data_IF_140212531328
#
_entry.id   IF_140212531328
#
_cell.length_a   1.000
_cell.length_b   1.000
_cell.length_c   1.000
_cell.angle_alpha   90.00
_cell.angle_beta   90.00
_cell.angle_gamma   90.00
#
_symmetry.space_group_name_H-M   'P 1'
#
loop_
_entity.id
_entity.type
_entity.pdbx_description
1 polymer ?
#
# COMPACT_ATOMS: atom_id res chain seq x y z
N UNK A 1 -61.27 -3.91 11.00
CA UNK A 1 -60.14 -3.07 11.16
C UNK A 1 -59.07 -4.00 11.72
N UNK A 2 -59.37 -4.94 12.26
CA UNK A 2 -58.55 -5.78 13.21
C UNK A 2 -57.18 -6.91 12.13
N UNK A 3 -58.15 -7.19 10.54
CA UNK A 3 -57.33 -8.06 9.75
C UNK A 3 -56.62 -6.88 8.97
N UNK A 4 -56.77 -5.46 8.80
CA UNK A 4 -55.57 -4.69 7.70
C UNK A 4 -54.70 -4.79 8.48
N UNK A 5 -54.33 -4.44 10.35
CA UNK A 5 -53.29 -4.24 11.19
C UNK A 5 -52.22 -5.29 10.87
N UNK A 6 -53.40 -6.49 11.04
CA UNK A 6 -52.04 -7.86 11.12
C UNK A 6 -51.50 -7.82 10.23
N UNK A 7 -51.60 -7.17 8.40
CA UNK A 7 -51.45 -7.58 7.42
C UNK A 7 -50.13 -6.72 6.79
N UNK A 8 -50.44 -5.63 7.90
CA UNK A 8 -49.33 -4.55 7.51
C UNK A 8 -48.35 -5.27 8.37
N UNK A 9 -48.25 -5.15 9.68
CA UNK A 9 -47.55 -5.72 10.66
C UNK A 9 -46.24 -7.08 10.33
N UNK A 10 -47.15 -7.85 9.71
CA UNK A 10 -46.31 -8.93 8.44
C UNK A 10 -45.86 -8.66 7.43
N UNK A 11 -45.92 -7.90 7.24
CA UNK A 11 -45.49 -6.76 5.66
C UNK A 11 -44.04 -6.30 6.11
N UNK A 12 -44.39 -5.58 7.29
CA UNK A 12 -43.33 -4.80 7.70
C UNK A 12 -42.00 -5.32 8.53
N UNK A 13 -42.51 -6.71 9.02
CA UNK A 13 -41.40 -7.96 9.62
C UNK A 13 -40.57 -8.33 8.63
N UNK A 14 -41.70 -8.90 7.68
CA UNK A 14 -40.94 -9.62 6.41
C UNK A 14 -40.01 -8.63 5.84
N UNK A 15 -40.52 -7.68 5.37
CA UNK A 15 -39.19 -6.52 5.02
C UNK A 15 -38.08 -6.59 5.98
N UNK A 16 -38.13 -5.89 7.18
CA UNK A 16 -37.17 -6.03 8.51
C UNK A 16 -36.41 -7.36 7.82
N UNK A 17 -36.74 -8.22 8.26
CA UNK A 17 -36.06 -10.00 7.90
C UNK A 17 -35.23 -9.90 6.28
N UNK A 18 -35.72 -9.52 6.03
CA UNK A 18 -35.06 -9.31 4.51
C UNK A 18 -33.90 -8.34 4.01
N UNK A 19 -34.25 -7.60 4.59
CA UNK A 19 -33.40 -6.04 5.13
C UNK A 19 -31.80 -6.55 6.07
N UNK A 20 -32.32 -7.39 6.57
CA UNK A 20 -31.38 -8.20 7.81
C UNK A 20 -30.15 -9.29 7.47
N UNK A 21 -31.23 -9.98 6.22
CA UNK A 21 -30.48 -11.12 5.54
C UNK A 21 -29.43 -10.63 4.97
N UNK A 22 -30.40 -9.50 3.77
CA UNK A 22 -29.33 -8.44 2.64
C UNK A 22 -27.96 -7.86 3.43
N UNK A 23 -28.17 -7.66 4.50
CA UNK A 23 -26.91 -7.08 5.32
C UNK A 23 -26.02 -8.04 5.90
N UNK A 24 -26.48 -9.49 5.82
CA UNK A 24 -25.18 -10.01 6.67
C UNK A 24 -24.53 -11.11 5.15
N UNK A 25 -25.67 -11.04 4.00
CA UNK A 25 -24.91 -11.52 3.00
C UNK A 25 -23.88 -10.28 2.20
N UNK A 26 -24.25 -9.41 2.70
CA UNK A 26 -22.84 -8.09 2.24
C UNK A 26 -22.11 -8.31 2.72
N UNK A 27 -22.05 -8.33 4.41
CA UNK A 27 -21.21 -8.64 4.98
C UNK A 27 -20.27 -9.84 4.93
N UNK A 28 -20.90 -10.85 5.03
CA UNK A 28 -19.97 -11.83 4.39
C UNK A 28 -19.36 -11.86 3.07
N UNK A 29 -19.90 -11.58 2.04
CA UNK A 29 -18.91 -11.05 0.94
C UNK A 29 -17.72 -10.23 1.22
N UNK A 30 -18.08 -9.21 2.07
CA UNK A 30 -16.86 -8.26 2.24
C UNK A 30 -15.97 -9.18 3.06
N UNK A 31 -15.95 -9.84 3.69
CA UNK A 31 -15.31 -10.86 4.64
C UNK A 31 -14.40 -11.95 3.61
N UNK A 32 -15.32 -12.24 2.90
CA UNK A 32 -14.92 -13.34 1.95
C UNK A 32 -13.91 -12.58 0.83
N UNK A 33 -14.00 -11.65 0.49
CA UNK A 33 -13.52 -10.56 -0.87
C UNK A 33 -11.95 -10.00 -0.05
N UNK A 34 -12.03 -9.55 1.59
CA UNK A 34 -10.97 -9.37 2.02
C UNK A 34 -9.81 -10.99 2.21
N UNK A 35 -10.86 -11.77 2.61
CA UNK A 35 -9.87 -13.05 2.41
C UNK A 35 -9.65 -13.50 1.71
N UNK A 36 -9.69 -13.24 0.43
CA UNK A 36 -8.95 -14.01 -1.08
C UNK A 36 -7.95 -12.68 -1.47
N UNK A 37 -8.50 -11.65 -1.21
CA UNK A 37 -7.19 -10.62 -1.13
C UNK A 37 -5.77 -10.81 -0.37
N UNK A 38 -5.87 -11.02 0.52
CA UNK A 38 -4.77 -11.28 1.51
C UNK A 38 -4.07 -12.69 1.45
N UNK A 39 -5.03 -13.83 1.21
CA UNK A 39 -4.43 -14.91 0.34
C UNK A 39 -3.65 -14.73 -0.64
N UNK A 40 -4.25 -13.96 -1.80
CA UNK A 40 -3.75 -13.60 -3.12
C UNK A 40 -2.22 -13.06 -2.80
N UNK A 41 -2.79 -12.08 -2.43
CA UNK A 41 -1.46 -10.73 -2.38
C UNK A 41 -0.02 -11.61 -1.59
N UNK A 42 -0.21 -12.49 -0.47
CA UNK A 42 0.80 -12.99 -0.05
C UNK A 42 1.25 -14.01 -0.86
N UNK A 43 0.21 -14.98 -1.69
CA UNK A 43 1.32 -15.28 -2.78
C UNK A 43 1.67 -15.20 -3.84
N UNK A 44 0.93 -13.63 -3.74
CA UNK A 44 2.16 -12.59 -5.25
C UNK A 44 2.98 -12.35 -4.66
N UNK A 45 3.45 -11.80 -3.54
CA UNK A 45 4.46 -11.60 -3.23
C UNK A 45 5.57 -12.57 -3.24
N UNK A 46 5.06 -13.96 -2.85
CA UNK A 46 6.31 -15.50 -2.62
C UNK A 46 6.64 -15.31 -3.78
N UNK A 47 5.98 -16.07 -4.77
CA UNK A 47 5.98 -16.73 -6.01
C UNK A 47 6.01 -15.84 -7.19
N UNK A 48 5.67 -14.42 -6.98
CA UNK A 48 5.03 -13.51 -8.16
C UNK A 48 3.66 -13.81 -8.92
N UNK A 49 2.81 -12.77 -9.42
CA UNK A 49 1.35 -13.00 -10.15
C UNK A 49 1.17 -13.87 -10.91
N UNK A 50 2.33 -13.98 -12.02
CA UNK A 50 2.02 -14.87 -13.23
C UNK A 50 1.90 -16.53 -12.39
N UNK A 51 2.52 -17.36 -11.94
CA UNK A 51 2.57 -18.33 -11.06
C UNK A 51 1.26 -18.57 -10.48
N UNK A 52 0.60 -17.96 -9.72
CA UNK A 52 -0.53 -17.63 -9.48
C UNK A 52 -1.86 -18.32 -9.98
N UNK A 53 -2.13 -19.33 -9.79
CA UNK A 53 -3.62 -19.28 -10.22
C UNK A 53 -4.51 -18.80 -9.58
N UNK A 54 -6.07 -18.92 -10.11
CA UNK A 54 -7.25 -18.14 -9.45
C UNK A 54 -7.77 -19.45 -9.01
N UNK A 55 -7.88 -20.65 -9.89
CA UNK A 55 -8.09 -21.79 -8.87
C UNK A 55 -7.10 -22.65 -7.78
N UNK A 56 -6.25 -22.22 -7.51
CA UNK A 56 -5.20 -22.03 -6.65
C UNK A 56 -5.78 -21.48 -5.68
N UNK A 57 -5.99 -20.41 -5.64
CA UNK A 57 -6.66 -19.22 -4.59
C UNK A 57 -7.60 -19.70 -4.13
N UNK A 58 -8.66 -20.10 -5.37
CA UNK A 58 -9.91 -20.44 -4.67
C UNK A 58 -9.83 -21.84 -3.81
N UNK A 59 -8.76 -22.93 -4.24
CA UNK A 59 -8.75 -24.39 -3.36
C UNK A 59 -8.18 -23.68 -2.00
N UNK A 60 -7.21 -22.92 -1.98
CA UNK A 60 -6.79 -22.76 -0.57
C UNK A 60 -6.87 -22.19 0.32
N UNK A 61 -8.64 -21.60 -0.07
CA UNK A 61 -9.40 -20.55 0.87
C UNK A 61 -10.83 -21.74 0.91
N UNK A 62 -10.74 -22.64 0.36
CA UNK A 62 -11.98 -23.76 0.41
C UNK A 62 -13.11 -22.87 -0.19
N UNK A 63 -13.45 -22.10 -1.20
CA UNK A 63 -14.30 -21.30 -2.14
C UNK A 63 -14.22 -21.78 -3.07
N UNK A 64 -15.75 -21.84 -4.15
CA UNK A 64 -15.84 -21.90 -5.45
C UNK A 64 -15.09 -21.70 -6.31
N UNK A 65 -14.52 -21.77 -7.57
CA UNK A 65 -13.90 -21.12 -8.53
C UNK A 65 -14.41 -19.93 -8.81
N UNK A 66 -15.80 -20.22 -9.35
CA UNK A 66 -17.13 -19.36 -9.64
C UNK A 66 -17.23 -18.56 -8.91
N UNK A 67 -16.97 -18.70 -7.09
CA UNK A 67 -17.36 -17.45 -6.16
C UNK A 67 -16.23 -16.40 -6.64
N UNK A 68 -15.02 -16.63 -6.49
CA UNK A 68 -13.89 -15.93 -6.62
C UNK A 68 -13.63 -15.21 -8.14
N UNK A 69 -14.11 -15.75 -9.25
CA UNK A 69 -14.88 -14.91 -10.33
C UNK A 69 -15.70 -14.42 -10.21
N UNK A 70 -16.89 -14.39 -9.75
CA UNK A 70 -17.54 -13.23 -9.20
C UNK A 70 -17.74 -12.37 -8.39
N UNK A 71 -16.23 -11.99 -7.97
CA UNK A 71 -16.16 -10.71 -6.78
C UNK A 71 -14.49 -10.50 -7.10
N UNK A 72 -13.81 -10.94 -8.20
CA UNK A 72 -13.00 -10.86 -9.22
C UNK A 72 -12.67 -11.29 -10.75
N UNK A 73 -13.27 -10.37 -11.42
CA UNK A 73 -13.32 -10.64 -13.14
C UNK A 73 -11.97 -11.57 -13.31
N UNK A 74 -10.72 -10.87 -13.13
CA UNK A 74 -9.33 -11.02 -13.62
C UNK A 74 -8.56 -11.53 -12.57
N UNK A 75 -7.45 -11.89 -12.39
CA UNK A 75 -6.07 -12.10 -11.81
C UNK A 75 -5.44 -10.69 -11.08
N UNK A 76 -5.52 -9.63 -12.74
CA UNK A 76 -5.22 -8.44 -12.47
C UNK A 76 -6.17 -7.65 -11.79
N UNK A 77 -7.33 -7.41 -11.60
CA UNK A 77 -8.02 -6.71 -10.71
C UNK A 77 -8.08 -7.56 -9.41
N UNK A 78 -7.81 -8.67 -8.63
CA UNK A 78 -7.44 -8.83 -7.67
C UNK A 78 -5.82 -8.42 -7.22
N UNK A 79 -5.27 -8.25 -7.79
CA UNK A 79 -3.95 -7.63 -7.44
C UNK A 79 -3.77 -6.37 -7.54
N UNK A 80 -4.91 -5.36 -8.19
CA UNK A 80 -5.09 -4.17 -8.29
C UNK A 80 -6.19 -4.05 -6.77
N UNK A 81 -7.16 -4.50 -6.72
CA UNK A 81 -7.69 -4.02 -5.04
C UNK A 81 -6.57 -4.80 -4.05
N UNK A 82 -5.42 -5.26 -4.27
CA UNK A 82 -4.58 -5.95 -3.27
C UNK A 82 -3.59 -4.68 -2.85
N UNK A 83 -2.92 -4.12 -4.04
CA UNK A 83 -2.40 -2.86 -3.98
C UNK A 83 -2.63 -2.03 -2.98
N UNK A 84 -4.04 -1.59 -3.49
CA UNK A 84 -4.55 -0.34 -3.26
C UNK A 84 -5.14 -0.62 -2.06
N UNK A 85 -5.09 -1.84 -1.12
CA UNK A 85 -5.63 -1.96 0.30
C UNK A 85 -4.02 -1.75 1.01
N UNK A 86 -3.56 -2.62 0.39
CA UNK A 86 -1.81 -2.36 0.89
C UNK A 86 -1.31 -0.96 0.80
N UNK A 87 -1.51 -0.10 0.01
CA UNK A 87 -1.08 1.32 -0.19
C UNK A 87 -2.05 1.76 1.29
N UNK A 88 -3.26 1.88 1.24
CA UNK A 88 -4.07 2.63 2.19
C UNK A 88 -3.40 2.27 3.95
N UNK A 89 -3.05 1.04 3.74
CA UNK A 89 -2.68 0.57 5.29
C UNK A 89 -1.29 1.20 5.62
N UNK A 90 -0.66 1.26 4.79
CA UNK A 90 1.32 1.58 4.71
C UNK A 90 0.95 2.88 5.14
N UNK A 91 -0.15 4.04 4.07
CA UNK A 91 -0.24 5.35 4.68
C UNK A 91 -1.12 5.67 5.87
N UNK A 92 -2.12 4.42 6.38
CA UNK A 92 -2.87 4.90 7.32
C UNK A 92 -1.67 4.42 8.76
N UNK A 93 -1.16 3.64 8.91
CA UNK A 93 0.72 2.92 9.79
C UNK A 93 1.69 4.44 10.00
N UNK A 94 1.87 5.13 8.59
CA UNK A 94 3.01 6.47 8.46
C UNK A 94 1.95 7.36 8.92
N UNK A 95 0.72 7.99 9.09
CA UNK A 95 0.26 8.69 9.55
C UNK A 95 -0.57 8.40 10.86
N UNK A 96 -0.67 7.37 11.57
CA UNK A 96 -0.74 6.91 13.03
C UNK A 96 0.59 7.43 13.94
N UNK A 97 1.22 6.56 13.51
CA UNK A 97 2.47 7.07 13.96
C UNK A 97 3.08 8.24 13.56
N UNK A 98 2.87 9.28 12.78
CA UNK A 98 3.40 10.64 13.06
C UNK A 98 2.69 11.49 13.28
N UNK A 99 1.63 10.73 14.00
CA UNK A 99 0.31 11.36 15.08
C UNK A 99 0.78 11.52 16.22
N UNK A 100 0.86 9.71 16.48
CA UNK A 100 1.13 9.02 18.13
C UNK A 100 2.31 8.90 18.57
N UNK A 101 3.31 9.24 17.83
CA UNK A 101 4.72 8.86 18.25
C UNK A 101 5.84 9.47 17.78
N UNK A 102 5.45 10.38 16.31
CA UNK A 102 6.98 11.35 15.82
C UNK A 102 6.50 12.54 17.10
N UNK A 103 8.15 12.80 17.04
CA UNK A 103 8.44 14.18 17.70
C UNK A 103 8.97 15.07 16.22
N UNK A 104 9.06 14.85 15.61
CA UNK A 104 10.14 15.58 14.24
C UNK A 104 9.77 14.76 13.32
N UNK A 105 10.35 15.25 11.99
CA UNK A 105 9.92 14.57 10.45
C UNK A 105 10.77 13.35 10.41
N UNK A 106 12.14 13.52 11.25
CA UNK A 106 12.92 12.49 11.02
C UNK A 106 13.10 11.23 11.85
N UNK A 107 12.07 11.25 12.53
CA UNK A 107 11.32 10.22 13.25
C UNK A 107 10.68 9.64 12.47
N UNK A 108 9.49 10.11 11.47
CA UNK A 108 9.21 9.57 10.74
C UNK A 108 9.64 8.97 9.53
N UNK A 109 10.89 9.41 8.61
CA UNK A 109 11.76 8.82 7.95
C UNK A 109 12.44 7.46 8.56
N UNK A 110 12.82 7.43 9.71
CA UNK A 110 12.91 6.36 10.28
C UNK A 110 11.93 5.32 10.46
N UNK A 111 10.45 5.18 10.73
CA UNK A 111 9.74 4.61 10.92
C UNK A 111 9.21 3.93 9.18
N UNK A 112 9.52 4.91 8.47
CA UNK A 112 9.41 4.96 7.35
C UNK A 112 10.14 3.50 6.40
N UNK A 113 11.85 3.96 7.18
CA UNK A 113 13.38 2.76 6.67
C UNK A 113 12.23 1.68 7.04
N UNK A 114 12.12 1.42 8.12
CA UNK A 114 11.65 -0.01 9.05
C UNK A 114 10.72 -0.74 8.55
N UNK A 115 9.57 -0.39 7.96
CA UNK A 115 8.63 -0.14 6.91
C UNK A 115 8.75 -0.77 5.58
N UNK A 116 9.95 -0.08 5.15
CA UNK A 116 10.79 -0.38 4.09
C UNK A 116 11.67 -1.56 3.93
N UNK A 117 11.95 -2.04 5.13
CA UNK A 117 12.78 -3.23 5.56
C UNK A 117 12.27 -4.62 5.81
N UNK A 118 10.89 -4.02 6.53
CA UNK A 118 9.84 -4.81 6.39
C UNK A 118 9.48 -5.68 5.30
N UNK A 119 9.21 -5.03 4.89
CA UNK A 119 8.62 -5.09 3.16
C UNK A 119 9.52 -6.09 2.14
N UNK A 120 10.95 -5.39 2.26
CA UNK A 120 11.76 -6.15 1.24
C UNK A 120 11.90 -7.39 1.55
N UNK A 121 11.71 -8.03 2.87
CA UNK A 121 12.00 -9.12 3.80
C UNK A 121 10.56 -10.19 3.48
N UNK A 122 9.78 -9.34 2.63
CA UNK A 122 8.55 -10.46 2.57
C UNK A 122 8.07 -10.43 1.14
N UNK A 123 8.54 -9.26 -0.01
CA UNK A 123 8.20 -9.13 -1.13
C UNK A 123 9.26 -9.82 -2.31
N UNK A 124 9.44 -10.70 -2.77
CA UNK A 124 10.05 -11.42 -3.90
C UNK A 124 10.28 -10.56 -5.24
N UNK A 125 11.42 -10.73 -5.41
CA UNK A 125 12.03 -9.76 -6.75
C UNK A 125 10.88 -10.62 -8.33
N UNK A 126 10.36 -11.55 -8.41
CA UNK A 126 9.71 -12.12 -9.40
C UNK A 126 8.22 -10.72 -9.11
N UNK A 127 8.23 -10.98 -8.03
CA UNK A 127 6.55 -9.75 -7.94
C UNK A 127 7.39 -8.26 -8.40
N UNK A 128 8.12 -7.68 -7.91
CA UNK A 128 8.44 -6.56 -9.03
C UNK A 128 8.74 -6.63 -10.30
N UNK A 129 9.36 -7.72 -10.96
CA UNK A 129 9.25 -7.85 -12.40
C UNK A 129 8.54 -7.58 -13.12
N UNK A 130 7.08 -8.28 -12.41
CA UNK A 130 5.78 -8.62 -13.40
C UNK A 130 5.10 -7.49 -13.18
N UNK A 131 4.88 -6.44 -11.87
CA UNK A 131 4.04 -5.67 -11.94
C UNK A 131 4.60 -4.64 -12.17
N UNK A 132 5.93 -4.31 -13.16
CA UNK A 132 6.31 -3.04 -13.33
C UNK A 132 6.09 -3.32 -15.05
N UNK A 133 5.69 -4.60 -15.33
CA UNK A 133 5.17 -4.78 -16.58
C UNK A 133 3.75 -4.87 -17.06
N UNK A 134 2.90 -4.60 -16.48
CA UNK A 134 1.63 -4.53 -16.42
C UNK A 134 1.03 -2.83 -16.27
N UNK A 135 0.63 -2.77 -17.53
CA UNK A 135 0.47 -0.84 -17.58
C UNK A 135 -0.80 -0.75 -16.69
N UNK A 136 -1.87 -1.07 -16.07
CA UNK A 136 -2.69 -1.11 -15.50
C UNK A 136 -2.19 -0.42 -13.50
N UNK A 137 -1.27 -1.72 -13.37
CA UNK A 137 -0.54 -0.76 -12.30
C UNK A 137 0.30 -0.25 -12.37
N UNK A 138 1.20 0.28 -13.28
CA UNK A 138 1.86 1.54 -13.91
C UNK A 138 0.86 2.59 -13.77
N UNK A 139 -0.13 2.30 -14.13
CA UNK A 139 -1.16 3.55 -14.29
C UNK A 139 -1.71 3.87 -12.22
N UNK A 140 -2.05 2.68 -12.03
CA UNK A 140 -2.36 2.96 -10.50
C UNK A 140 -0.75 3.61 -9.23
N UNK A 141 -0.20 3.33 -9.56
CA UNK A 141 1.23 3.75 -8.80
C UNK A 141 1.74 5.23 -9.43
N UNK A 142 1.49 5.80 -10.57
CA UNK A 142 1.25 7.44 -11.04
C UNK A 142 0.14 7.85 -10.44
N UNK A 143 -1.36 6.99 -10.31
CA UNK A 143 -1.84 7.98 -9.56
C UNK A 143 -1.52 8.35 -7.88
N UNK A 144 -1.42 7.48 -7.56
CA UNK A 144 -0.88 7.50 -5.93
C UNK A 144 -0.11 8.36 -6.12
N UNK A 145 0.70 8.41 -6.64
CA UNK A 145 2.02 9.47 -6.70
C UNK A 145 1.88 10.97 -6.67
N UNK A 146 0.93 10.89 -7.67
CA UNK A 146 0.33 12.32 -8.10
C UNK A 146 -0.61 12.44 -6.27
N UNK A 147 -1.00 11.86 -5.83
CA UNK A 147 -2.28 12.42 -5.13
C UNK A 147 -1.02 12.42 -3.66
N UNK A 148 -0.78 12.07 -3.71
CA UNK A 148 1.06 12.06 -2.17
C UNK A 148 1.57 13.36 -2.50
N UNK A 149 1.18 14.19 -3.60
CA UNK A 149 2.33 15.35 -4.11
C UNK A 149 2.19 16.38 -2.72
N UNK A 150 1.36 16.89 -2.74
CA UNK A 150 0.84 17.97 -0.96
C UNK A 150 1.82 17.54 0.26
N UNK A 151 1.41 16.19 0.27
CA UNK A 151 1.73 15.55 1.42
C UNK A 151 2.84 15.84 1.58
N UNK A 152 3.46 15.21 0.55
CA UNK A 152 5.09 15.43 0.36
C UNK A 152 5.66 16.85 0.64
N UNK A 153 5.07 17.63 -0.10
CA UNK A 153 5.44 19.35 -0.01
C UNK A 153 5.39 19.79 1.41
N UNK A 154 4.37 19.23 2.32
CA UNK A 154 4.22 19.76 3.46
C UNK A 154 4.93 19.22 4.18
N UNK A 155 5.39 18.07 4.09
CA UNK A 155 6.67 17.02 4.87
C UNK A 155 8.10 18.08 4.57
N UNK A 156 7.84 17.92 3.79
CA UNK A 156 9.85 18.38 2.86
C UNK A 156 9.66 20.01 3.53
N UNK A 157 8.67 20.88 3.83
CA UNK A 157 8.49 22.12 4.19
C UNK A 157 8.70 22.15 6.44
N UNK A 158 7.78 21.21 6.70
CA UNK A 158 8.31 21.06 8.07
C UNK A 158 9.64 20.74 8.31
N UNK A 159 10.22 19.91 7.95
CA UNK A 159 11.88 19.72 7.79
C UNK A 159 12.58 21.04 7.75
N UNK A 160 12.26 21.91 7.02
CA UNK A 160 13.10 23.00 6.49
C UNK A 160 12.62 23.84 8.02
N UNK A 161 11.42 23.43 8.25
CA UNK A 161 11.03 24.22 9.59
C UNK A 161 11.44 24.45 11.04
N UNK A 162 11.56 22.72 11.13
CA UNK A 162 12.71 22.36 11.88
C UNK A 162 13.67 22.23 11.97
N UNK A 163 14.73 22.47 10.90
CA UNK A 163 15.70 23.03 10.42
C UNK A 163 16.69 21.80 10.42
N UNK A 164 15.95 20.59 10.36
CA UNK A 164 16.54 19.72 9.57
C UNK A 164 16.65 19.34 7.83
N UNK A 165 15.90 19.87 7.21
CA UNK A 165 15.72 20.01 5.82
C UNK A 165 16.61 21.55 5.45
N UNK A 166 17.85 21.37 4.73
CA UNK A 166 18.62 23.02 3.89
C UNK A 166 16.96 23.75 3.18
N UNK A 167 17.53 24.71 3.16
CA UNK A 167 16.27 25.77 2.58
C UNK A 167 17.01 25.92 0.95
N UNK A 168 17.99 25.68 1.07
CA UNK A 168 18.35 26.21 -0.63
C UNK A 168 18.34 24.68 -1.79
N UNK A 169 17.22 24.25 -1.10
CA UNK A 169 16.99 22.84 -1.72
C UNK A 169 15.78 22.88 -2.32
N UNK A 170 15.33 22.59 -3.90
CA UNK A 170 13.88 22.63 -4.23
C UNK A 170 13.50 21.17 -4.48
N UNK A 171 12.53 21.17 -3.19
CA UNK A 171 11.83 19.94 -2.99
C UNK A 171 10.60 19.73 -4.16
N UNK A 172 10.64 20.08 -4.89
CA UNK A 172 9.87 19.48 -5.94
C UNK A 172 10.66 19.32 -7.13
N UNK A 173 12.12 19.31 -7.12
CA UNK A 173 13.02 18.74 -8.28
C UNK A 173 13.57 17.73 -7.31
N UNK A 174 13.67 17.55 -6.24
CA UNK A 174 13.75 16.30 -5.48
C UNK A 174 12.99 15.16 -5.34
N UNK A 175 11.14 15.84 -5.77
CA UNK A 175 10.59 14.79 -5.37
C UNK A 175 9.74 14.28 -6.79
N UNK A 176 10.16 14.89 -7.77
CA UNK A 176 9.56 14.35 -8.98
C UNK A 176 11.13 13.22 -9.71
N UNK A 177 12.44 13.98 -9.38
CA UNK A 177 13.89 13.20 -9.87
C UNK A 177 13.74 12.13 -9.26
N UNK A 178 13.59 11.81 -7.90
CA UNK A 178 13.43 10.21 -7.21
C UNK A 178 12.14 9.21 -7.45
N UNK A 179 10.77 10.13 -8.19
CA UNK A 179 9.82 9.38 -9.07
C UNK A 179 10.64 8.76 -9.83
N UNK A 180 11.01 9.89 -10.99
CA UNK A 180 11.51 9.07 -12.22
C UNK A 180 12.75 8.24 -11.98
N UNK A 181 13.99 8.52 -11.53
CA UNK A 181 15.05 7.73 -10.78
C UNK A 181 14.70 6.20 -10.70
N UNK A 182 13.89 5.95 -9.53
CA UNK A 182 13.00 4.83 -9.32
C UNK A 182 12.25 4.21 -9.98
N UNK A 183 11.67 4.82 -11.19
CA UNK A 183 10.84 4.36 -12.19
C UNK A 183 11.43 3.99 -13.53
N UNK A 184 12.49 4.26 -12.97
CA UNK A 184 13.88 3.96 -14.64
C UNK A 184 15.08 2.08 -13.87
N UNK A 185 15.24 2.91 -12.86
CA UNK A 185 15.57 1.67 -11.94
C UNK A 185 14.84 0.39 -12.08
N UNK A 186 13.56 0.49 -11.90
CA UNK A 186 12.41 -0.61 -12.02
C UNK A 186 12.70 -0.95 -13.62
N UNK A 187 12.45 0.28 -14.46
CA UNK A 187 12.73 -0.32 -15.56
C UNK A 187 13.63 -1.34 -16.48
N UNK A 188 14.59 -0.72 -16.03
CA UNK A 188 16.22 -1.50 -16.11
C UNK A 188 16.35 -2.56 -15.49
N UNK A 189 15.72 -2.92 -14.60
CA UNK A 189 15.06 -3.96 -13.58
C UNK A 189 16.77 -4.31 -12.83
N UNK A 190 17.39 -3.16 -12.40
CA UNK A 190 18.46 -3.19 -11.74
C UNK A 190 17.83 -4.00 -10.31
N UNK A 191 17.16 -4.39 -10.30
CA UNK A 191 16.30 -5.33 -8.71
C UNK A 191 17.19 -6.77 -8.96
N UNK A 192 17.52 -6.98 -10.39
CA UNK A 192 18.13 -8.38 -10.49
C UNK A 192 19.83 -8.39 -10.04
N UNK A 193 20.17 -7.45 -10.20
CA UNK A 193 21.61 -7.20 -9.76
C UNK A 193 21.71 -6.70 -8.25
N UNK A 194 21.39 -5.92 -7.59
CA UNK A 194 21.10 -5.19 -6.60
C UNK A 194 19.66 -6.13 -5.43
N UNK A 195 19.88 -6.06 -4.55
CA UNK A 195 18.82 -5.96 -3.47
C UNK A 195 17.61 -4.78 -3.35
N UNK A 196 16.95 -4.76 -3.32
CA UNK A 196 15.82 -3.33 -2.87
C UNK A 196 16.26 -3.09 -1.77
N UNK A 197 16.93 -3.51 -1.00
CA UNK A 197 18.02 -2.92 0.16
C UNK A 197 18.64 -1.54 -0.64
N UNK A 198 19.75 -2.35 -1.12
CA UNK A 198 20.74 -1.84 -1.47
C UNK A 198 20.33 -0.72 -2.38
N UNK A 199 19.67 -0.77 -3.21
CA UNK A 199 19.02 0.25 -3.81
C UNK A 199 18.20 1.60 -3.05
N UNK A 200 17.56 0.99 -1.62
CA UNK A 200 16.96 1.84 -1.18
C UNK A 200 18.26 2.50 -0.49
N UNK A 201 19.35 1.94 0.03
CA UNK A 201 20.16 2.80 0.83
C UNK A 201 20.80 3.47 0.25
N UNK A 202 21.41 2.75 -1.10
CA UNK A 202 22.10 4.14 -2.21
C UNK A 202 21.50 4.76 -2.59
N UNK A 203 20.04 4.65 -2.78
CA UNK A 203 20.12 5.64 -3.88
C UNK A 203 19.28 6.64 -2.48
N UNK A 204 18.44 6.34 -2.09
CA UNK A 204 17.15 7.05 -1.36
C UNK A 204 17.45 7.75 0.10
N UNK A 205 18.30 6.68 0.60
CA UNK A 205 19.24 7.72 1.92
C UNK A 205 20.07 8.30 1.46
N UNK A 206 20.82 7.81 0.19
CA UNK A 206 21.75 9.10 -0.24
C UNK A 206 21.06 10.07 -0.59
N UNK A 207 19.89 10.48 -0.77
CA UNK A 207 19.21 11.64 -1.84
C UNK A 207 18.34 12.18 -0.52
N UNK A 208 17.94 11.26 0.65
CA UNK A 208 17.76 11.77 1.89
C UNK A 208 18.66 12.66 2.30
N UNK A 209 20.10 12.44 3.02
CA UNK A 209 20.98 12.51 3.38
C UNK A 209 21.39 13.99 2.58
N UNK A 210 21.43 14.13 1.08
CA UNK A 210 21.87 15.28 0.72
C UNK A 210 21.44 16.74 0.83
N UNK A 211 19.51 16.09 0.96
CA UNK A 211 19.41 17.64 1.69
C UNK A 211 19.12 17.94 3.09
N UNK A 212 19.50 17.19 4.14
CA UNK A 212 19.46 16.92 5.42
C UNK A 212 20.70 18.31 5.83
N UNK A 213 20.57 19.24 6.84
CA UNK A 213 21.12 19.49 7.54
C UNK A 213 22.24 18.82 8.83
N UNK A 214 23.78 19.16 9.29
CA UNK A 214 24.49 18.28 10.04
C UNK A 214 23.35 17.54 11.65
N UNK A 215 22.58 18.91 11.45
CA UNK A 215 21.73 18.16 12.56
C UNK A 215 20.68 17.16 12.39
N UNK A 216 20.12 17.40 10.65
CA UNK A 216 19.59 16.39 10.35
C UNK A 216 19.42 15.27 10.07
N UNK A 217 21.19 15.22 9.87
CA UNK A 217 21.66 13.75 9.41
C UNK A 217 22.52 12.86 11.07
N UNK A 218 23.10 13.80 12.00
CA UNK A 218 22.58 13.16 13.08
C UNK A 218 21.50 12.54 13.74
N UNK A 219 20.45 13.01 13.80
CA UNK A 219 19.06 12.54 14.31
C UNK A 219 18.44 11.25 12.92
N UNK A 220 18.66 11.14 11.63
CA UNK A 220 18.54 10.47 10.50
C UNK A 220 19.91 9.24 11.27
N UNK A 221 20.47 9.21 11.42
CA UNK A 221 21.56 8.35 11.74
C UNK A 221 21.34 7.46 12.77
N UNK A 222 20.66 8.54 14.24
CA UNK A 222 19.82 7.72 15.29
C UNK A 222 18.79 7.39 14.80
N UNK A 223 17.88 7.48 14.04
CA UNK A 223 16.46 6.78 14.17
C UNK A 223 16.76 5.28 12.82
N UNK A 224 17.65 5.37 11.91
CA UNK A 224 17.87 4.42 11.51
C UNK A 224 19.46 3.36 11.76
N UNK A 225 20.10 3.61 12.58
CA UNK A 225 20.97 2.65 13.66
C UNK A 225 20.56 2.35 15.08
N UNK A 226 19.40 2.95 15.20
CA UNK A 226 18.85 1.91 16.14
C UNK A 226 18.32 0.79 15.57
N UNK A 227 18.51 0.00 14.85
CA UNK A 227 17.98 -0.83 14.33
C UNK A 227 19.29 -2.33 14.35
#
# INVERSE_FOLDING_TARGET
MRFCYMELAESDIRQTIKIRDMAEINQYRKELRNKIIAYAMREFHQRGVKAVKMDEISRGLRVSKRTVYEIFGDKEELLLAGMKIERAEYKARVEEYALAHARNVMDVIGYIYRLQMERNQQVGVVFYEEIHRMPRILEFLKEEHDKEYDDSMRFFQAGVDEGYFRKDVNFEVVYESSRICMSEMMHQQLYKTFTMQELFDNFTLIMIRGFCTDRGLELLDKAIGQL
#
